data_IF_228205465814
#
_entry.id   IF_228205465814
#
_cell.length_a   1.000
_cell.length_b   1.000
_cell.length_c   1.000
_cell.angle_alpha   90.00
_cell.angle_beta   90.00
_cell.angle_gamma   90.00
#
_symmetry.space_group_name_H-M   'P 1'
#
loop_
_entity.id
_entity.type
_entity.pdbx_description
1 polymer ?
#
# COMPACT_ATOMS: atom_id res chain seq x y z
N UNK A 1 9.44 7.38 -1.34
CA UNK A 1 8.57 8.36 -2.04
C UNK A 1 7.91 7.64 -3.70
N UNK A 2 6.66 6.91 -3.60
CA UNK A 2 6.24 5.95 -4.93
C UNK A 2 5.56 6.71 -5.78
N UNK A 3 5.42 8.42 -5.46
CA UNK A 3 4.61 9.32 -5.93
C UNK A 3 5.03 9.20 -7.86
N UNK A 4 5.99 9.32 -8.25
CA UNK A 4 7.00 8.82 -9.71
C UNK A 4 7.18 7.47 -10.45
N UNK A 5 6.27 7.86 -11.02
CA UNK A 5 6.29 6.61 -11.98
C UNK A 5 7.00 5.30 -12.59
N UNK A 6 8.36 5.98 -12.32
CA UNK A 6 9.49 5.53 -12.32
C UNK A 6 10.03 4.86 -10.84
N UNK A 7 9.59 5.49 -10.21
CA UNK A 7 10.13 4.67 -9.00
C UNK A 7 9.29 3.26 -8.54
N UNK A 8 8.01 3.22 -9.08
CA UNK A 8 6.89 2.29 -8.95
C UNK A 8 7.13 1.38 -9.57
N UNK A 9 7.25 1.69 -10.35
CA UNK A 9 8.09 0.28 -11.70
C UNK A 9 9.45 -0.44 -10.65
N UNK A 10 10.35 0.36 -10.56
CA UNK A 10 11.46 0.17 -9.98
C UNK A 10 11.31 -0.80 -8.24
N UNK A 11 10.04 -0.04 -7.34
CA UNK A 11 9.42 -1.34 -6.41
C UNK A 11 9.04 -2.44 -6.78
N UNK A 12 7.99 -2.57 -8.01
CA UNK A 12 7.67 -3.97 -8.57
C UNK A 12 8.65 -4.65 -9.52
N UNK A 13 9.90 -4.08 -10.04
CA UNK A 13 11.03 -5.48 -10.37
C UNK A 13 11.46 -5.65 -8.61
N UNK A 14 11.69 -4.38 -8.12
CA UNK A 14 12.62 -5.53 -6.47
C UNK A 14 11.74 -6.34 -5.81
N UNK A 15 10.13 -6.06 -6.03
CA UNK A 15 9.05 -7.10 -5.70
C UNK A 15 9.33 -8.67 -6.57
N UNK A 16 9.73 -8.79 -8.24
CA UNK A 16 10.21 -9.62 -8.53
C UNK A 16 8.87 -9.69 -9.68
N UNK A 17 7.96 -8.58 -9.92
CA UNK A 17 7.08 -8.64 -11.34
C UNK A 17 7.71 -8.72 -12.32
N UNK A 18 7.75 -9.50 -13.16
CA UNK A 18 7.95 -9.38 -14.06
C UNK A 18 6.93 -8.92 -15.33
N UNK A 19 7.71 -8.49 -16.57
CA UNK A 19 6.86 -8.66 -18.02
C UNK A 19 6.88 -7.09 -18.42
N UNK A 20 5.72 -6.43 -18.77
CA UNK A 20 5.78 -5.38 -19.11
C UNK A 20 4.82 -4.45 -18.47
N UNK A 21 5.51 -3.50 -17.89
CA UNK A 21 4.87 -3.08 -16.82
C UNK A 21 4.05 -1.64 -17.08
N UNK A 22 2.56 -1.98 -17.35
CA UNK A 22 1.56 -0.45 -18.22
C UNK A 22 2.48 0.87 -16.90
N UNK A 23 2.64 1.74 -18.14
CA UNK A 23 2.44 3.33 -17.25
C UNK A 23 1.12 3.81 -16.77
N UNK A 24 1.08 4.00 -15.67
CA UNK A 24 -0.02 4.70 -14.93
C UNK A 24 0.04 6.18 -14.60
N UNK A 25 -0.71 6.93 -14.28
CA UNK A 25 -0.84 8.40 -13.84
C UNK A 25 -0.46 8.62 -12.15
N UNK A 26 0.24 8.22 -11.85
CA UNK A 26 0.29 8.40 -10.00
C UNK A 26 -0.38 9.18 -9.30
N UNK A 27 -0.74 10.42 -10.13
CA UNK A 27 -1.61 11.75 -9.46
C UNK A 27 -2.88 10.99 -9.26
N UNK A 28 -3.77 10.45 -9.90
CA UNK A 28 -4.97 10.15 -9.95
C UNK A 28 -5.49 8.82 -8.56
N UNK A 29 -6.18 9.31 -8.04
CA UNK A 29 -6.95 8.58 -6.84
C UNK A 29 -6.85 7.02 -7.19
N UNK A 30 -7.67 7.19 -8.48
CA UNK A 30 -7.96 5.95 -9.20
C UNK A 30 -6.99 4.55 -9.05
N UNK A 31 -5.66 5.18 -9.31
CA UNK A 31 -4.35 4.18 -9.95
C UNK A 31 -4.20 3.95 -8.43
N UNK A 32 -4.71 4.27 -7.48
CA UNK A 32 -4.48 3.83 -5.62
C UNK A 32 -5.44 2.29 -5.83
N UNK A 33 -5.95 2.29 -6.13
CA UNK A 33 -7.03 1.00 -6.38
C UNK A 33 -6.26 0.14 -7.33
N UNK A 34 -5.01 0.19 -8.33
CA UNK A 34 -4.63 -0.84 -8.87
C UNK A 34 -3.66 -1.91 -8.29
N UNK A 35 -3.94 -3.29 -8.92
CA UNK A 35 -3.15 -4.06 -8.58
C UNK A 35 -1.29 -3.64 -8.49
N UNK A 36 -1.10 -3.24 -9.35
CA UNK A 36 0.42 -2.90 -9.40
C UNK A 36 0.37 -1.84 -8.11
N UNK A 37 -0.37 -1.06 -7.57
CA UNK A 37 0.02 -0.12 -6.19
C UNK A 37 -0.12 -1.03 -5.10
N UNK A 38 -1.16 -2.31 -5.03
CA UNK A 38 -1.47 -2.93 -4.27
C UNK A 38 0.08 -4.35 -3.99
N UNK A 39 0.30 -4.74 -5.18
CA UNK A 39 1.39 -5.37 -5.27
C UNK A 39 2.99 -4.53 -4.47
N UNK A 40 3.50 -3.31 -4.84
CA UNK A 40 4.30 -2.61 -4.66
C UNK A 40 3.70 -1.93 -2.95
N UNK A 41 3.22 -2.19 -2.82
CA UNK A 41 2.91 -1.58 -1.10
C UNK A 41 1.84 -2.55 -0.39
N UNK A 42 2.68 -4.01 -0.24
CA UNK A 42 1.78 -4.83 0.53
C UNK A 42 1.57 -4.60 2.14
N UNK A 43 0.61 -5.24 2.22
CA UNK A 43 0.24 -4.93 4.11
C UNK A 43 1.51 -5.72 4.86
N UNK A 44 2.51 -6.25 4.42
CA UNK A 44 3.71 -6.87 5.32
C UNK A 44 4.71 -5.64 5.24
N UNK A 45 4.58 -5.19 3.77
CA UNK A 45 5.56 -3.72 3.84
C UNK A 45 4.75 -2.44 4.91
N UNK A 46 3.98 -2.43 4.60
CA UNK A 46 3.06 -1.33 5.79
C UNK A 46 3.19 -1.51 7.40
N UNK A 47 3.09 -3.40 7.31
CA UNK A 47 3.68 -3.54 8.74
C UNK A 47 5.16 -3.03 9.12
N UNK A 48 5.75 -3.77 8.33
CA UNK A 48 7.29 -2.89 8.31
C UNK A 48 7.83 -1.56 8.71
N UNK A 49 6.71 -0.77 8.12
CA UNK A 49 6.78 0.39 7.78
C UNK A 49 6.05 1.14 9.51
N UNK A 50 5.52 -0.08 10.41
CA UNK A 50 4.93 0.39 11.73
C UNK A 50 3.76 1.21 11.81
N UNK A 51 2.70 0.72 10.09
CA UNK A 51 1.49 1.09 10.75
C UNK A 51 1.07 -0.66 10.85
N UNK A 52 -0.48 -0.12 11.31
CA UNK A 52 -0.72 -1.41 12.15
C UNK A 52 -2.25 -1.46 11.74
N UNK A 53 -2.36 -3.11 11.52
CA UNK A 53 -3.97 -3.11 11.05
C UNK A 53 -5.19 -2.83 12.06
N UNK A 54 -6.44 -1.74 11.82
CA UNK A 54 -6.83 -1.21 12.67
C UNK A 54 -8.12 -2.34 12.79
N UNK A 55 -8.20 -3.38 12.08
CA UNK A 55 -9.08 -4.16 12.46
C UNK A 55 -8.82 -5.44 13.67
N UNK A 56 -7.24 -5.45 13.81
CA UNK A 56 -6.69 -6.46 14.73
C UNK A 56 -6.25 -5.47 16.36
N UNK A 57 -6.78 -4.09 16.04
CA UNK A 57 -6.62 -3.42 17.28
C UNK A 57 -8.19 -3.49 18.35
N UNK A 58 -8.22 -3.60 19.14
CA UNK A 58 -9.30 -3.69 19.74
C UNK A 58 -9.28 -2.23 20.91
N UNK A 59 -9.38 -1.35 20.22
CA UNK A 59 -9.68 -0.38 20.46
C UNK A 59 -11.22 0.15 20.97
N UNK A 60 -11.55 -0.01 22.05
CA UNK A 60 -13.15 -0.17 22.47
C UNK A 60 -12.71 0.07 23.96
N UNK A 61 -12.61 1.67 24.41
CA UNK A 61 -12.44 2.10 26.35
C UNK A 61 -14.68 2.23 26.13
N UNK A 62 -15.18 1.42 26.64
CA UNK A 62 -16.68 1.35 26.16
C UNK A 62 -16.89 2.52 27.78
N UNK A 63 -17.23 3.37 27.65
CA UNK A 63 -17.29 4.08 29.25
C UNK A 63 -18.12 3.43 30.01
N UNK A 64 -17.58 3.24 31.17
CA UNK A 64 -18.45 2.74 32.03
C UNK A 64 -19.56 3.66 32.65
N UNK A 65 -20.69 2.90 32.33
CA UNK A 65 -22.41 3.59 32.47
C UNK A 65 -22.62 3.90 33.63
N UNK A 66 -22.54 4.52 34.62
CA UNK A 66 -22.63 4.93 35.79
C UNK A 66 -24.26 4.96 36.33
#
# INVERSE_FOLDING_TARGET
MWKKQKRLIRRLRQVGVGGELQTMRMSAWCTSRSSYASLAISNGYLAELGLFDLTALETGVLPEVT
#
